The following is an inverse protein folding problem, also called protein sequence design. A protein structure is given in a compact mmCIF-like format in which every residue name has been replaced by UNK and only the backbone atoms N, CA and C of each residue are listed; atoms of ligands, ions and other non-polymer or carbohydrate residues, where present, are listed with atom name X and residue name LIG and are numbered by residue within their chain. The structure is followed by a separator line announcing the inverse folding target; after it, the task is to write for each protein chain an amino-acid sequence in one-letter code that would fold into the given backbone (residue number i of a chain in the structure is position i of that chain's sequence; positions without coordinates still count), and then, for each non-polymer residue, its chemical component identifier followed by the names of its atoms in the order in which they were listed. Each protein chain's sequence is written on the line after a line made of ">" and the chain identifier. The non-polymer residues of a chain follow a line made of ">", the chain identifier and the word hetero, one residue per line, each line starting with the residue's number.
data_IF_909176583574
#
_entry.id   IF_909176583574
#
_cell.length_a   1.000
_cell.length_b   1.000
_cell.length_c   1.000
_cell.angle_alpha   90.00
_cell.angle_beta   90.00
_cell.angle_gamma   90.00
#
_symmetry.space_group_name_H-M   'P 1'
#
loop_
_entity.id
_entity.type
_entity.pdbx_description
1 polymer ?
#
# COMPACT_ATOMS: atom_id res chain seq x y z
N UNK A 1 8.35 13.28 28.79
CA UNK A 1 7.81 14.75 28.82
C UNK A 1 9.22 15.61 29.08
N UNK A 2 10.00 15.51 27.22
CA UNK A 2 10.66 16.32 27.83
C UNK A 2 10.64 18.07 27.36
N UNK A 3 11.63 19.00 28.25
CA UNK A 3 11.30 20.25 28.54
C UNK A 3 11.27 20.98 27.05
N UNK A 4 10.49 22.24 27.13
CA UNK A 4 11.03 22.94 26.15
C UNK A 4 11.96 24.77 25.84
N UNK A 5 13.11 23.89 26.69
CA UNK A 5 13.93 24.40 27.55
C UNK A 5 15.22 23.59 27.29
N UNK A 6 15.17 23.17 26.10
CA UNK A 6 16.69 22.61 25.73
C UNK A 6 17.22 23.71 24.74
N UNK A 7 18.90 23.55 25.11
CA UNK A 7 19.33 24.50 24.08
C UNK A 7 19.69 24.16 22.49
N UNK A 8 19.68 22.57 22.75
CA UNK A 8 19.87 22.04 21.80
C UNK A 8 19.05 21.49 20.49
N UNK A 9 19.58 21.93 19.47
CA UNK A 9 17.84 21.63 18.40
C UNK A 9 18.58 20.64 17.54
N UNK A 10 17.52 20.14 16.96
CA UNK A 10 17.29 18.78 15.97
C UNK A 10 17.63 19.25 14.39
N UNK A 11 18.52 18.90 13.83
CA UNK A 11 18.82 19.53 12.69
C UNK A 11 18.12 18.01 11.78
N UNK A 12 17.14 18.24 10.79
CA UNK A 12 16.44 17.46 9.95
C UNK A 12 16.83 17.81 8.73
N UNK A 13 17.61 16.74 7.50
CA UNK A 13 18.16 17.08 6.25
C UNK A 13 17.16 15.85 5.70
N UNK A 14 16.88 16.75 4.22
CA UNK A 14 15.92 16.31 3.21
C UNK A 14 16.91 15.59 2.27
N UNK A 15 17.10 14.80 1.99
CA UNK A 15 17.85 14.22 0.91
C UNK A 15 17.12 13.55 -0.25
N UNK A 16 17.78 13.75 -1.50
CA UNK A 16 17.36 13.11 -2.94
C UNK A 16 17.84 11.50 -3.00
N UNK A 17 16.90 11.32 -4.10
CA UNK A 17 17.72 9.80 -4.10
C UNK A 17 19.08 9.24 -4.49
N UNK A 18 19.67 10.29 -4.93
CA UNK A 18 21.26 9.84 -5.23
C UNK A 18 22.25 10.71 -3.92
N UNK A 19 21.19 11.09 -2.49
CA UNK A 19 21.72 11.03 -1.59
C UNK A 19 22.39 12.52 -1.40
N UNK A 20 22.25 13.43 -2.03
CA UNK A 20 22.48 14.74 -2.31
C UNK A 20 21.21 15.73 -1.18
N UNK A 21 21.62 16.31 -0.23
CA UNK A 21 20.98 17.50 0.28
C UNK A 21 20.32 18.80 -0.25
N UNK A 22 18.69 18.13 -0.17
CA UNK A 22 18.06 19.35 -1.04
C UNK A 22 17.81 20.23 0.01
N UNK A 23 17.53 20.23 1.16
CA UNK A 23 16.53 21.21 1.98
C UNK A 23 16.78 20.41 3.05
N UNK A 24 17.22 21.97 4.39
CA UNK A 24 17.32 21.40 6.20
C UNK A 24 16.43 22.37 6.40
N UNK A 25 16.44 21.77 7.59
CA UNK A 25 15.42 22.25 8.88
C UNK A 25 15.93 21.82 10.35
N UNK A 26 15.52 22.99 10.75
CA UNK A 26 16.09 22.90 12.62
C UNK A 26 14.56 23.13 13.29
N UNK A 27 14.86 21.87 13.94
CA UNK A 27 13.58 21.95 14.99
C UNK A 27 13.91 22.33 16.66
N UNK A 28 13.36 22.85 17.38
CA UNK A 28 13.40 22.89 18.78
C UNK A 28 12.76 21.26 19.18
N UNK A 29 14.33 20.95 20.14
CA UNK A 29 13.88 19.44 21.08
C UNK A 29 12.58 19.97 22.09
N UNK A 30 11.83 18.96 22.01
CA UNK A 30 10.38 18.73 22.28
C UNK A 30 9.11 19.27 21.27
N UNK A 31 9.43 19.21 20.04
CA UNK A 31 8.63 18.99 19.04
C UNK A 31 7.75 18.01 18.91
N UNK A 32 7.96 16.90 19.25
CA UNK A 32 7.47 15.50 19.41
C UNK A 32 7.52 14.27 20.07
N UNK A 33 6.68 13.86 20.87
CA UNK A 33 6.75 12.59 21.57
C UNK A 33 6.53 11.01 20.82
N UNK A 34 6.32 11.08 19.73
CA UNK A 34 6.23 9.91 18.59
C UNK A 34 7.13 9.97 17.47
N UNK A 35 7.88 8.77 16.46
CA UNK A 35 8.57 9.03 15.34
C UNK A 35 7.30 9.50 14.69
N UNK A 36 5.66 8.98 14.24
CA UNK A 36 4.84 8.93 13.72
C UNK A 36 4.42 10.72 13.77
N UNK A 37 4.47 11.30 14.84
CA UNK A 37 4.03 12.83 15.07
C UNK A 37 5.14 13.46 14.70
N UNK A 38 6.28 12.88 14.57
CA UNK A 38 7.69 13.57 14.36
C UNK A 38 7.91 13.50 12.66
N UNK A 39 7.19 12.19 11.95
CA UNK A 39 7.12 11.85 10.31
C UNK A 39 6.20 13.06 10.22
N UNK A 40 4.78 13.44 10.49
CA UNK A 40 3.58 14.22 10.26
C UNK A 40 4.31 15.79 10.33
N UNK A 41 4.89 16.35 11.26
CA UNK A 41 5.51 17.68 11.37
C UNK A 41 6.40 17.41 10.04
N UNK A 42 7.57 16.97 9.68
CA UNK A 42 8.07 16.79 8.73
C UNK A 42 7.61 17.12 7.84
N UNK A 43 6.50 16.40 7.46
CA UNK A 43 5.60 16.79 5.98
C UNK A 43 5.19 17.89 5.77
N UNK A 44 4.60 18.55 6.96
CA UNK A 44 4.03 19.66 6.83
C UNK A 44 4.98 20.79 7.02
N UNK A 45 6.20 20.79 7.16
CA UNK A 45 7.58 21.70 7.29
C UNK A 45 8.39 21.57 5.88
N UNK A 46 8.41 20.43 5.48
CA UNK A 46 8.97 20.31 3.90
C UNK A 46 7.73 20.25 2.14
N UNK A 47 6.42 20.43 3.07
CA UNK A 47 5.71 20.24 2.21
C UNK A 47 4.99 19.40 1.45
N UNK A 48 5.82 18.38 1.05
CA UNK A 48 5.94 16.97 0.35
C UNK A 48 5.47 15.89 1.27
N UNK A 49 5.05 14.62 0.96
CA UNK A 49 4.86 13.45 1.78
C UNK A 49 6.56 12.86 1.52
N UNK A 50 6.76 12.28 2.57
CA UNK A 50 8.46 11.77 3.19
C UNK A 50 8.25 10.49 3.10
N UNK A 51 9.19 9.69 2.94
CA UNK A 51 9.36 8.21 3.06
C UNK A 51 9.51 7.95 4.61
N UNK A 52 8.43 6.85 5.05
CA UNK A 52 8.30 6.47 6.81
C UNK A 52 9.35 5.70 6.73
N UNK A 53 10.99 5.69 6.25
CA UNK A 53 12.10 5.81 7.29
C UNK A 53 12.81 6.92 7.10
N UNK A 54 13.16 7.10 8.78
CA UNK A 54 13.78 8.24 9.09
C UNK A 54 15.01 7.35 9.64
N UNK A 55 16.21 8.12 9.23
CA UNK A 55 17.55 7.94 9.78
C UNK A 55 18.21 8.94 10.17
N UNK A 56 19.20 8.58 10.98
CA UNK A 56 20.16 9.56 11.84
C UNK A 56 21.97 9.05 11.66
N UNK A 57 22.48 9.73 11.74
CA UNK A 57 23.76 9.58 11.67
C UNK A 57 24.61 9.48 13.26
N UNK A 58 24.86 8.46 13.82
CA UNK A 58 25.46 8.18 14.99
C UNK A 58 26.62 8.67 15.47
N UNK A 59 27.17 8.92 16.46
CA UNK A 59 28.41 9.30 17.02
C UNK A 59 29.65 8.60 16.30
N UNK A 60 29.61 7.53 15.93
CA UNK A 60 30.81 6.59 14.61
C UNK A 60 30.76 7.04 13.52
N UNK A 61 29.78 8.01 12.58
CA UNK A 61 29.78 7.94 11.53
C UNK A 61 28.46 7.20 10.53
N UNK A 62 27.86 6.47 11.41
CA UNK A 62 27.29 5.29 10.89
C UNK A 62 25.75 5.88 10.46
N UNK A 63 25.33 5.60 9.38
CA UNK A 63 23.74 5.74 8.98
C UNK A 63 22.81 4.94 9.65
N UNK A 64 21.95 5.18 10.67
CA UNK A 64 21.51 4.35 11.24
C UNK A 64 19.80 4.42 11.08
N UNK A 65 19.40 3.27 10.67
CA UNK A 65 17.82 3.52 10.63
C UNK A 65 16.79 3.24 12.09
N UNK A 66 15.83 4.40 12.14
CA UNK A 66 14.70 4.23 13.02
C UNK A 66 13.49 3.35 12.92
N UNK A 67 13.43 2.13 13.01
CA UNK A 67 12.62 1.02 13.24
C UNK A 67 11.58 0.55 14.68
N UNK A 68 11.55 1.46 15.47
CA UNK A 68 10.86 1.34 16.93
C UNK A 68 11.05 2.87 17.31
N UNK A 69 9.92 3.25 18.38
CA UNK A 69 9.64 4.53 19.17
C UNK A 69 10.57 4.28 19.91
N UNK A 70 11.11 3.77 20.26
CA UNK A 70 12.24 3.64 21.69
C UNK A 70 13.60 3.92 20.53
N UNK A 71 14.01 3.33 20.15
CA UNK A 71 15.03 3.87 18.41
C UNK A 71 15.30 5.30 18.94
N UNK A 72 14.05 5.66 18.66
CA UNK A 72 13.90 6.92 17.80
C UNK A 72 14.07 8.35 18.89
N UNK A 73 13.36 7.56 20.32
CA UNK A 73 13.93 8.45 21.91
C UNK A 73 15.13 8.50 21.92
N UNK A 74 15.73 7.35 21.42
CA UNK A 74 17.39 7.10 21.87
C UNK A 74 18.17 8.28 21.33
N UNK A 75 18.27 8.23 20.25
CA UNK A 75 18.55 8.90 19.16
C UNK A 75 18.14 10.57 19.61
N UNK A 76 16.84 10.82 19.75
CA UNK A 76 16.55 12.42 20.19
C UNK A 76 17.23 12.97 21.90
N UNK A 77 17.52 11.66 22.40
CA UNK A 77 17.69 11.71 23.56
C UNK A 77 19.78 12.10 23.72
N UNK A 78 20.27 11.63 22.75
CA UNK A 78 21.38 10.92 22.73
C UNK A 78 21.97 12.47 22.30
N UNK A 79 23.85 12.47 21.89
CA UNK A 79 24.18 13.42 20.92
C UNK A 79 24.07 13.92 19.52
N UNK A 80 23.59 12.47 18.75
CA UNK A 80 22.67 12.88 17.69
C UNK A 80 22.16 13.55 17.10
N UNK A 81 22.53 15.14 16.72
CA UNK A 81 21.73 16.02 16.36
C UNK A 81 21.53 16.02 14.40
N UNK A 82 21.60 15.15 13.77
CA UNK A 82 20.99 15.34 12.56
C UNK A 82 20.02 13.72 12.32
N UNK A 83 18.91 14.15 11.77
CA UNK A 83 18.36 12.95 11.21
C UNK A 83 18.36 13.18 9.44
N UNK A 84 18.21 12.45 8.86
CA UNK A 84 18.07 11.99 6.83
C UNK A 84 16.64 11.51 6.76
N UNK A 85 16.48 12.16 6.02
CA UNK A 85 15.19 11.79 5.45
C UNK A 85 14.65 12.25 4.07
N UNK A 86 13.90 11.24 3.05
CA UNK A 86 14.02 11.34 1.92
C UNK A 86 12.56 11.52 1.21
N UNK A 87 12.64 11.94 0.34
CA UNK A 87 10.75 12.28 -0.35
C UNK A 87 10.29 10.85 -0.49
N UNK A 88 8.98 10.40 -0.25
CA UNK A 88 8.61 9.45 -0.81
C UNK A 88 8.35 9.56 -2.31
N UNK A 89 9.39 8.71 -2.99
CA UNK A 89 9.00 8.82 -3.94
C UNK A 89 7.81 8.59 -4.46
N UNK A 90 7.55 8.76 -6.03
CA UNK A 90 6.50 8.75 -6.61
C UNK A 90 6.36 6.88 -7.16
N UNK A 91 6.76 6.15 -6.32
CA UNK A 91 7.06 4.84 -6.06
C UNK A 91 6.38 3.96 -5.69
N UNK A 92 4.88 3.62 -6.47
CA UNK A 92 4.60 2.03 -6.18
C UNK A 92 4.47 1.66 -4.99
N UNK A 93 4.03 1.26 -4.05
CA UNK A 93 3.53 0.73 -2.85
C UNK A 93 4.31 -0.65 -2.64
N UNK A 94 5.19 -0.58 -2.53
CA UNK A 94 5.66 -2.36 -3.09
C UNK A 94 7.01 -2.44 -2.57
N UNK A 95 7.70 -1.36 -1.73
CA UNK A 95 8.71 -1.68 -0.75
C UNK A 95 8.53 -2.07 0.08
N UNK A 96 8.84 -3.68 0.55
CA UNK A 96 8.94 -4.06 1.99
C UNK A 96 7.87 -5.62 1.44
N UNK A 97 7.83 -6.29 0.02
CA UNK A 97 7.05 -7.44 -0.29
C UNK A 97 8.01 -8.00 -0.79
N UNK A 98 8.44 -9.50 -0.66
CA UNK A 98 9.60 -9.81 -1.51
C UNK A 98 8.63 -10.29 -2.74
N UNK A 99 8.69 -9.96 -3.98
CA UNK A 99 8.19 -10.60 -4.84
C UNK A 99 8.83 -12.04 -4.67
N UNK A 100 8.03 -13.21 -4.43
CA UNK A 100 8.15 -14.34 -4.87
C UNK A 100 7.93 -14.43 -6.47
N UNK A 101 8.76 -14.65 -7.11
CA UNK A 101 9.09 -14.85 -8.63
C UNK A 101 7.99 -15.56 -8.93
N UNK A 102 6.99 -14.86 -9.76
CA UNK A 102 5.55 -15.60 -10.25
C UNK A 102 6.67 -15.42 -11.49
N UNK A 103 6.79 -17.17 -12.41
CA UNK A 103 7.41 -17.29 -13.55
C UNK A 103 6.86 -15.93 -14.25
N UNK A 104 7.99 -15.28 -15.11
CA UNK A 104 7.97 -13.95 -15.97
C UNK A 104 6.87 -14.61 -16.84
N UNK A 105 5.41 -14.04 -16.36
CA UNK A 105 4.78 -13.47 -17.79
C UNK A 105 5.08 -12.01 -18.01
N UNK A 106 5.70 -12.24 -19.24
CA UNK A 106 5.63 -11.15 -19.83
C UNK A 106 4.05 -10.11 -20.28
N UNK A 107 3.94 -9.37 -19.14
CA UNK A 107 2.60 -8.23 -19.79
C UNK A 107 2.71 -7.80 -21.00
N UNK A 108 2.21 -8.70 -21.73
CA UNK A 108 2.27 -7.65 -23.13
C UNK A 108 1.46 -6.36 -23.21
N UNK A 109 2.31 -5.32 -23.46
CA UNK A 109 2.35 -4.13 -22.95
C UNK A 109 0.91 -4.01 -24.23
N UNK A 110 0.07 -3.24 -23.25
CA UNK A 110 -0.97 -2.72 -22.91
C UNK A 110 -0.81 -1.43 -24.50
N UNK A 111 -1.11 -1.70 -25.62
CA UNK A 111 -1.18 -1.03 -26.71
C UNK A 111 -2.51 -0.19 -26.68
N UNK A 112 -1.84 1.20 -26.56
CA UNK A 112 -2.95 2.24 -26.65
C UNK A 112 -3.99 2.24 -27.98
N UNK A 113 -5.12 1.84 -27.71
CA UNK A 113 -6.08 1.81 -28.55
C UNK A 113 -6.51 2.87 -29.20
N UNK A 114 -5.99 3.97 -29.15
CA UNK A 114 -6.18 5.13 -30.18
C UNK A 114 -6.68 4.91 -31.46
N UNK A 115 -7.36 4.15 -31.90
CA UNK A 115 -8.14 3.64 -32.97
C UNK A 115 -9.73 3.30 -32.63
N UNK A 116 -10.00 4.24 -33.24
CA UNK A 116 -11.81 4.65 -32.72
C UNK A 116 -12.45 3.59 -33.23
N UNK A 117 -12.73 2.43 -33.26
CA UNK A 117 -13.24 1.38 -33.70
C UNK A 117 -13.20 0.16 -32.42
N UNK A 118 -14.50 0.40 -31.91
CA UNK A 118 -14.68 -0.40 -30.15
C UNK A 118 -15.47 -1.39 -31.28
N UNK A 119 -14.66 -2.54 -31.34
CA UNK A 119 -15.22 -3.79 -31.80
C UNK A 119 -15.82 -4.41 -30.74
N UNK A 120 -17.09 -4.42 -30.47
CA UNK A 120 -18.19 -4.76 -29.90
C UNK A 120 -18.00 -6.78 -29.54
N UNK A 121 -17.49 -7.13 -28.28
CA UNK A 121 -17.74 -8.58 -28.02
C UNK A 121 -18.36 -8.86 -27.09
N UNK A 122 -19.32 -10.51 -27.37
CA UNK A 122 -19.90 -10.66 -25.96
C UNK A 122 -19.35 -11.60 -25.13
N UNK A 123 -17.67 -11.92 -25.16
CA UNK A 123 -17.11 -12.10 -24.25
C UNK A 123 -15.92 -11.22 -23.34
N UNK A 124 -16.04 -11.25 -21.82
CA UNK A 124 -15.34 -10.90 -21.30
C UNK A 124 -14.15 -11.64 -20.90
N UNK A 125 -13.06 -11.22 -21.15
CA UNK A 125 -11.39 -11.35 -20.00
C UNK A 125 -11.18 -10.70 -18.90
N UNK A 126 -10.58 -12.04 -18.20
CA UNK A 126 -10.07 -10.99 -16.39
C UNK A 126 -9.76 -12.21 -15.48
N UNK A 127 -8.68 -11.59 -14.76
CA UNK A 127 -8.27 -12.75 -13.69
C UNK A 127 -8.53 -12.59 -12.39
N UNK A 128 -8.60 -13.45 -11.42
CA UNK A 128 -9.42 -13.75 -10.39
C UNK A 128 -7.60 -14.51 -9.93
N UNK A 129 -7.34 -13.79 -8.42
CA UNK A 129 -6.34 -14.49 -7.51
C UNK A 129 -5.15 -15.00 -8.43
N UNK A 130 -4.79 -14.44 -9.45
CA UNK A 130 -3.84 -14.83 -10.72
C UNK A 130 -4.06 -15.86 -11.70
N UNK A 131 -5.18 -16.30 -11.52
CA UNK A 131 -6.28 -16.96 -12.53
C UNK A 131 -6.86 -16.52 -13.77
N UNK A 132 -6.30 -16.75 -14.59
CA UNK A 132 -7.40 -16.18 -16.22
C UNK A 132 -8.76 -16.63 -16.04
N UNK A 133 -9.65 -16.17 -16.78
CA UNK A 133 -11.05 -16.33 -16.59
C UNK A 133 -11.76 -15.88 -17.55
N UNK A 134 -12.07 -16.80 -18.75
CA UNK A 134 -13.00 -16.46 -20.20
C UNK A 134 -14.35 -16.54 -19.86
N UNK A 135 -15.14 -16.09 -20.20
CA UNK A 135 -16.54 -15.97 -19.99
C UNK A 135 -17.21 -15.09 -21.33
N UNK A 136 -18.07 -16.52 -21.93
CA UNK A 136 -18.76 -15.93 -22.99
C UNK A 136 -20.38 -15.58 -22.81
N UNK A 137 -20.79 -14.65 -23.12
CA UNK A 137 -22.30 -13.87 -22.93
C UNK A 137 -22.58 -14.02 -21.12
N UNK A 138 -21.66 -13.49 -20.50
CA UNK A 138 -22.24 -12.88 -18.88
C UNK A 138 -23.31 -12.24 -18.83
N UNK A 139 -24.15 -12.96 -17.67
CA UNK A 139 -25.28 -11.92 -17.23
C UNK A 139 -25.06 -10.57 -17.23
N UNK A 140 -25.68 -9.38 -17.82
CA UNK A 140 -25.11 -8.42 -17.20
C UNK A 140 -25.77 -7.68 -15.83
N UNK A 141 -26.53 -8.26 -15.38
CA UNK A 141 -27.26 -8.36 -14.14
C UNK A 141 -26.59 -8.68 -12.49
N UNK A 142 -25.53 -9.82 -13.10
CA UNK A 142 -24.81 -10.29 -12.18
C UNK A 142 -24.08 -9.18 -11.21
N UNK A 143 -23.39 -8.98 -10.33
CA UNK A 143 -22.89 -8.82 -9.56
C UNK A 143 -21.64 -9.45 -9.39
N UNK A 144 -20.02 -8.67 -9.42
CA UNK A 144 -18.89 -9.85 -9.04
C UNK A 144 -18.51 -10.45 -8.03
N UNK A 145 -19.86 -9.98 -6.87
CA UNK A 145 -19.92 -10.68 -5.50
C UNK A 145 -20.36 -11.78 -5.72
N UNK A 146 -21.74 -11.79 -6.12
CA UNK A 146 -22.51 -13.15 -6.65
C UNK A 146 -21.45 -13.97 -7.31
N UNK A 147 -21.03 -13.37 -8.40
CA UNK A 147 -20.25 -14.19 -9.37
C UNK A 147 -19.25 -15.28 -8.27
N UNK A 148 -18.18 -14.17 -7.80
CA UNK A 148 -17.25 -14.89 -6.35
C UNK A 148 -17.78 -15.85 -5.78
N UNK A 149 -18.66 -15.60 -5.36
CA UNK A 149 -19.32 -16.38 -4.09
C UNK A 149 -20.34 -17.70 -4.76
N UNK A 150 -21.31 -17.65 -5.87
CA UNK A 150 -21.83 -18.71 -5.78
C UNK A 150 -21.55 -19.01 -7.17
N UNK A 151 -20.87 -18.68 -8.18
CA UNK A 151 -20.49 -19.67 -9.41
C UNK A 151 -18.69 -20.06 -9.31
N UNK A 152 -18.38 -19.12 -8.13
CA UNK A 152 -16.56 -19.53 -8.01
C UNK A 152 -16.47 -20.07 -6.74
N UNK A 153 -17.28 -19.96 -5.98
CA UNK A 153 -17.28 -20.70 -4.58
C UNK A 153 -15.74 -19.84 -3.51
N UNK A 154 -15.38 -18.82 -4.23
CA UNK A 154 -14.80 -18.17 -3.69
C UNK A 154 -15.45 -16.92 -2.48
N UNK A 155 -16.00 -18.38 -1.54
CA UNK A 155 -16.31 -17.56 -0.20
C UNK A 155 -15.40 -16.10 0.46
N UNK A 156 -14.78 -16.42 0.31
CA UNK A 156 -13.42 -15.25 1.93
C UNK A 156 -14.41 -13.82 1.31
N UNK A 157 -15.09 -13.56 0.51
CA UNK A 157 -15.59 -12.14 0.07
C UNK A 157 -16.84 -12.30 0.69
N UNK A 158 -17.80 -11.29 1.57
CA UNK A 158 -18.88 -11.37 2.48
C UNK A 158 -19.95 -10.58 1.29
N UNK A 159 -21.14 -10.86 2.00
CA UNK A 159 -21.91 -10.09 1.30
C UNK A 159 -22.83 -9.34 2.82
N UNK A 160 -22.83 -8.09 3.18
CA UNK A 160 -23.14 -7.40 4.31
C UNK A 160 -24.58 -6.54 3.32
N UNK A 161 -24.47 -5.16 3.34
CA UNK A 161 -25.44 -4.64 3.38
C UNK A 161 -26.06 -4.44 1.49
N UNK A 162 -25.04 -4.91 0.81
CA UNK A 162 -25.21 -5.14 -0.37
C UNK A 162 -25.30 -3.68 -1.23
N UNK A 163 -25.28 -2.25 -0.83
CA UNK A 163 -25.44 -0.75 -1.02
C UNK A 163 -24.00 -0.16 -0.62
N UNK A 164 -23.17 -1.11 -0.43
CA UNK A 164 -21.42 -0.82 -0.43
C UNK A 164 -21.05 0.08 1.05
N UNK A 165 -22.02 -0.05 1.79
CA UNK A 165 -21.64 0.94 2.92
C UNK A 165 -20.58 0.77 4.00
N UNK A 166 -21.02 -1.14 4.36
CA UNK A 166 -20.20 -1.97 5.21
C UNK A 166 -18.79 -2.13 4.88
N UNK A 167 -18.22 -2.39 3.46
CA UNK A 167 -16.98 -2.48 2.98
C UNK A 167 -16.78 -4.19 2.92
N UNK A 168 -17.20 -4.72 3.63
CA UNK A 168 -16.99 -6.41 3.51
C UNK A 168 -17.14 -7.28 2.33
N UNK A 169 -17.65 -6.73 1.33
CA UNK A 169 -17.79 -7.24 0.19
C UNK A 169 -15.99 -6.86 -0.47
N UNK A 170 -15.07 -6.12 -0.02
CA UNK A 170 -13.65 -5.42 -0.42
C UNK A 170 -12.87 -6.29 -1.07
N UNK A 171 -12.73 -5.82 -2.52
CA UNK A 171 -11.74 -6.87 -3.23
C UNK A 171 -10.60 -5.79 -4.28
N UNK A 172 -9.29 -5.90 -3.90
CA UNK A 172 -8.23 -5.11 -4.75
C UNK A 172 -8.73 -5.37 -6.28
N UNK A 173 -8.64 -4.11 -6.96
CA UNK A 173 -8.95 -4.37 -8.45
C UNK A 173 -7.57 -3.93 -9.54
N UNK A 174 -7.54 -4.39 -9.92
CA UNK A 174 -5.73 -4.05 -10.69
C UNK A 174 -6.15 -3.45 -12.01
N UNK A 175 -6.32 -2.12 -12.62
CA UNK A 175 -6.75 -1.84 -13.82
C UNK A 175 -5.85 -2.21 -15.21
N UNK A 176 -6.59 -1.98 -16.47
CA UNK A 176 -5.22 -2.24 -17.27
C UNK A 176 -4.21 -1.32 -17.11
N UNK A 177 -4.04 -0.22 -16.52
CA UNK A 177 -3.11 0.55 -16.45
C UNK A 177 -2.18 0.44 -15.49
N UNK A 178 -1.97 -1.01 -14.57
CA UNK A 178 -1.96 -1.73 -13.41
C UNK A 178 -2.04 -0.89 -12.35
N UNK A 179 -2.87 -0.06 -12.00
CA UNK A 179 -2.85 0.82 -10.90
C UNK A 179 -4.17 -0.31 -10.10
N UNK A 180 -3.85 -0.14 -8.82
CA UNK A 180 -4.90 -1.36 -8.12
C UNK A 180 -5.62 -0.35 -7.25
N UNK A 181 -6.84 -0.34 -7.10
CA UNK A 181 -7.88 0.31 -6.17
C UNK A 181 -8.94 -0.85 -5.29
N UNK A 182 -9.32 -0.54 -4.02
CA UNK A 182 -9.95 -1.01 -3.29
C UNK A 182 -11.54 -0.94 -4.17
N UNK A 183 -12.27 -1.65 -4.03
CA UNK A 183 -14.02 -1.77 -5.07
C UNK A 183 -14.55 -2.52 -4.08
N UNK A 184 -15.83 -1.77 -4.02
CA UNK A 184 -17.21 -2.72 -3.61
C UNK A 184 -17.44 -3.94 -4.53
N UNK A 185 -17.22 -5.09 -4.22
CA UNK A 185 -17.56 -6.17 -4.97
C UNK A 185 -19.30 -6.40 -5.60
N UNK A 186 -19.89 -5.64 -4.27
CA UNK A 186 -21.69 -5.91 -4.22
C UNK A 186 -22.24 -5.14 -5.19
N UNK A 187 -21.52 -3.73 -5.56
CA UNK A 187 -22.05 -2.28 -6.82
C UNK A 187 -21.05 -3.37 -8.12
N UNK A 188 -19.73 -4.04 -8.40
CA UNK A 188 -19.50 -3.69 -9.36
C UNK A 188 -19.97 -4.88 -10.37
N UNK A 189 -20.24 -4.88 -11.59
CA UNK A 189 -21.09 -5.59 -12.45
C UNK A 189 -20.36 -6.26 -13.19
N UNK A 190 -20.02 -7.89 -13.46
CA UNK A 190 -19.31 -8.49 -13.48
C UNK A 190 -18.69 -8.39 -15.22
N UNK A 191 -19.43 -8.14 -15.76
CA UNK A 191 -19.20 -7.17 -16.90
C UNK A 191 -18.27 -6.13 -17.19
N UNK A 192 -18.63 -5.22 -16.19
CA UNK A 192 -17.15 -4.27 -15.78
C UNK A 192 -15.96 -4.87 -15.79
N UNK A 193 -15.70 -5.85 -15.37
CA UNK A 193 -14.58 -5.86 -14.90
C UNK A 193 -13.29 -6.48 -16.07
N UNK A 194 -14.54 -6.47 -17.24
CA UNK A 194 -13.02 -6.96 -18.76
C UNK A 194 -11.96 -5.99 -18.15
N UNK A 195 -10.76 -6.86 -18.95
CA UNK A 195 -9.09 -6.87 -18.78
C UNK A 195 -8.84 -6.33 -17.42
N UNK A 196 -9.44 -6.71 -15.90
CA UNK A 196 -8.93 -6.30 -15.17
C UNK A 196 -8.40 -7.64 -14.48
N UNK A 197 -8.05 -7.51 -13.03
CA UNK A 197 -7.49 -8.20 -11.71
C UNK A 197 -8.00 -8.12 -10.83
N UNK A 198 -8.79 -8.95 -10.14
CA UNK A 198 -9.39 -9.31 -9.16
C UNK A 198 -8.27 -10.20 -8.02
N UNK A 199 -8.30 -9.24 -6.57
CA UNK A 199 -7.46 -10.36 -5.58
C UNK A 199 -8.60 -9.88 -4.98
N UNK A 200 -8.91 -10.60 -3.88
CA UNK A 200 -9.76 -11.26 -2.83
C UNK A 200 -9.14 -11.97 -1.21
N UNK A 201 -9.40 -11.39 -0.60
CA UNK A 201 -9.05 -12.47 0.66
C UNK A 201 -8.39 -13.68 0.47
N UNK A 202 -8.90 -14.44 0.06
CA UNK A 202 -8.17 -15.68 -0.58
C UNK A 202 -7.12 -15.74 -1.13
N UNK A 203 -6.72 -14.94 -2.02
CA UNK A 203 -5.63 -14.51 -3.11
C UNK A 203 -4.25 -13.86 -2.67
N UNK A 204 -4.74 -13.30 -1.27
CA UNK A 204 -3.77 -12.55 -0.54
C UNK A 204 -2.97 -13.87 0.16
N UNK A 205 -3.49 -15.41 0.51
CA UNK A 205 -3.18 -16.47 1.51
C UNK A 205 -4.10 -17.46 2.57
N UNK A 206 -3.37 -18.26 2.54
CA UNK A 206 -4.19 -19.09 3.33
C UNK A 206 -3.26 -19.96 4.55
N UNK A 207 -4.36 -20.60 5.18
CA UNK A 207 -4.00 -21.47 6.04
C UNK A 207 -2.64 -22.46 5.51
N UNK A 208 -3.43 -23.13 4.32
CA UNK A 208 -3.11 -23.95 3.76
C UNK A 208 -1.69 -23.70 3.11
N UNK A 209 -1.54 -22.52 2.63
CA UNK A 209 -0.35 -22.08 1.96
C UNK A 209 0.79 -20.90 2.51
N UNK A 210 -0.06 -20.64 3.68
CA UNK A 210 0.70 -19.34 4.38
C UNK A 210 -0.06 -18.00 4.49
N UNK A 211 -0.28 -17.34 5.79
CA UNK A 211 -0.80 -16.40 5.69
C UNK A 211 -0.10 -15.17 5.41
N UNK A 212 -0.55 -13.77 4.51
CA UNK A 212 -0.24 -12.92 4.52
C UNK A 212 0.45 -12.34 6.00
N UNK A 213 1.07 -11.10 5.74
CA UNK A 213 1.28 -10.46 6.93
C UNK A 213 0.02 -9.92 7.16
N UNK A 214 -1.11 -8.93 6.96
CA UNK A 214 -1.48 -8.31 6.87
C UNK A 214 -2.46 -9.37 7.50
N UNK A 215 -2.94 -10.53 7.15
CA UNK A 215 -3.83 -11.58 7.76
C UNK A 215 -2.84 -11.89 8.99
N UNK A 216 -2.01 -12.49 9.19
CA UNK A 216 -1.74 -12.55 10.45
C UNK A 216 -1.07 -11.55 11.33
N UNK A 217 -1.08 -10.54 10.98
CA UNK A 217 -1.12 -9.33 12.05
C UNK A 217 -2.45 -8.98 12.85
N UNK A 218 -3.84 -9.19 12.06
CA UNK A 218 -5.32 -9.02 12.45
C UNK A 218 -5.56 -10.07 13.12
N UNK A 219 -4.70 -11.04 13.26
CA UNK A 219 -4.98 -12.52 14.05
C UNK A 219 -4.48 -12.64 15.49
N UNK A 220 -3.15 -12.34 14.58
CA UNK A 220 -1.80 -12.06 16.34
C UNK A 220 -2.70 -11.04 17.12
N UNK A 221 -2.82 -9.79 16.77
CA UNK A 221 -3.59 -8.63 17.11
C UNK A 221 -4.79 -8.34 17.57
N UNK A 222 -5.56 -9.69 17.67
CA UNK A 222 -6.84 -9.74 18.31
C UNK A 222 -8.00 -8.79 17.70
N UNK A 223 -7.70 -7.97 16.26
CA UNK A 223 -8.75 -7.54 15.29
C UNK A 223 -9.67 -8.21 15.04
N UNK A 224 -9.80 -9.57 15.03
CA UNK A 224 -11.11 -10.37 14.62
C UNK A 224 -11.73 -11.22 15.79
N UNK A 225 -12.94 -11.08 16.02
CA UNK A 225 -14.14 -11.72 17.06
C UNK A 225 -14.50 -12.89 16.17
#
# INVERSE_FOLDING_TARGET
>A
MLSWNSSIAVKVVLKSESGQEIRRLVLPKGSSTSCFDFHTLLEERFGLPLSRRITYTDAEGDTVTCTADEEFHHALTSKVCTFCVAPQLKTDLREGWEIVDHPLVECAVASSRANNTVEWTTSINFWVNGKEVKMQNPSPSITLLDWLRETRALTGTHLGCGEGGCGICTVALVDASGKTVPINSCLRLLCAVDGCHIVNSQGLGSVKTGLHAVQRAIAEGNGSQ
#
